data_IF_991179109033
#
_entry.id   IF_991179109033
#
_cell.length_a   1.000
_cell.length_b   1.000
_cell.length_c   1.000
_cell.angle_alpha   90.00
_cell.angle_beta   90.00
_cell.angle_gamma   90.00
#
_symmetry.space_group_name_H-M   'P 1'
#
loop_
_entity.id
_entity.type
_entity.pdbx_description
1 polymer ?
#
# COMPACT_ATOMS: atom_id res chain seq x y z
N UNK A 1 -4.22 -50.10 25.72
CA UNK A 1 -2.98 -49.30 25.11
C UNK A 1 -2.75 -49.11 23.55
N UNK A 2 -3.09 -47.70 22.97
CA UNK A 2 -3.28 -47.47 21.64
C UNK A 2 -3.89 -46.04 21.62
N UNK A 3 -2.25 -45.26 21.60
CA UNK A 3 -2.54 -43.79 21.55
C UNK A 3 -2.69 -43.54 20.47
N UNK A 4 -3.70 -42.81 19.52
CA UNK A 4 -4.13 -42.18 18.19
C UNK A 4 -3.08 -41.35 18.19
N UNK A 5 -1.67 -41.38 17.58
CA UNK A 5 -1.02 -40.11 16.99
C UNK A 5 -2.14 -39.40 15.98
N UNK A 6 -2.73 -38.15 16.14
CA UNK A 6 -3.31 -37.38 15.54
C UNK A 6 -2.05 -36.52 14.97
N UNK A 7 -1.71 -36.68 14.01
CA UNK A 7 -0.48 -35.55 13.30
C UNK A 7 -1.11 -34.78 13.40
N UNK A 8 -1.12 -32.86 13.59
CA UNK A 8 -1.18 -32.42 13.56
C UNK A 8 -0.63 -31.79 12.15
N UNK A 9 -1.65 -31.81 10.46
CA UNK A 9 -1.15 -31.20 9.74
C UNK A 9 -0.70 -29.49 9.80
N UNK A 10 0.79 -29.15 9.96
CA UNK A 10 1.00 -28.14 9.89
C UNK A 10 0.41 -27.59 8.77
N UNK A 11 -0.27 -26.62 8.02
CA UNK A 11 -0.76 -25.51 7.05
C UNK A 11 0.45 -25.24 7.17
N UNK A 12 0.99 -25.22 5.90
CA UNK A 12 2.17 -24.13 5.55
C UNK A 12 1.78 -22.95 5.30
N UNK A 13 2.27 -22.24 6.29
CA UNK A 13 2.27 -20.62 6.78
C UNK A 13 3.39 -20.33 5.33
N UNK A 14 4.05 -20.34 4.78
CA UNK A 14 5.35 -20.00 3.72
C UNK A 14 4.64 -19.50 2.56
N UNK A 15 3.52 -20.66 1.96
CA UNK A 15 2.71 -20.01 0.82
C UNK A 15 1.98 -19.13 0.65
N UNK A 16 0.90 -18.62 1.61
CA UNK A 16 0.51 -17.20 1.40
C UNK A 16 0.58 -15.95 1.19
N UNK A 17 2.38 -15.72 1.66
CA UNK A 17 2.72 -14.26 1.83
C UNK A 17 3.69 -14.11 0.51
N UNK A 18 4.32 -15.63 0.01
CA UNK A 18 4.53 -14.96 -1.31
C UNK A 18 4.08 -15.03 -2.77
N UNK A 19 2.62 -15.06 -2.57
CA UNK A 19 0.99 -14.57 -3.12
C UNK A 19 1.19 -13.31 -3.15
N UNK A 20 1.16 -12.93 -2.07
CA UNK A 20 0.32 -11.17 -1.74
C UNK A 20 1.08 -10.68 -2.31
N UNK A 21 2.35 -10.10 -1.76
CA UNK A 21 3.13 -9.35 -2.73
C UNK A 21 3.29 -9.38 -4.30
N UNK A 22 3.35 -10.48 -4.83
CA UNK A 22 2.97 -10.49 -6.50
C UNK A 22 1.51 -10.35 -7.00
N UNK A 23 0.14 -10.62 -6.05
CA UNK A 23 -0.80 -10.09 -6.58
C UNK A 23 -0.52 -8.78 -6.68
N UNK A 24 0.06 -8.18 -5.48
CA UNK A 24 -0.39 -6.51 -5.09
C UNK A 24 0.75 -5.75 -6.26
N UNK A 25 2.00 -6.27 -6.08
CA UNK A 25 2.97 -5.84 -7.26
C UNK A 25 2.23 -5.94 -8.31
N UNK A 26 1.48 -6.67 -8.88
CA UNK A 26 0.99 -7.36 -10.38
C UNK A 26 -0.43 -6.45 -10.70
N UNK A 27 -1.23 -6.15 -9.59
CA UNK A 27 -2.10 -5.30 -9.73
C UNK A 27 -1.49 -3.75 -9.97
N UNK A 28 -0.49 -3.67 -9.06
CA UNK A 28 -0.05 -1.87 -9.21
C UNK A 28 0.64 -1.62 -10.68
N UNK A 29 1.41 -2.88 -11.41
CA UNK A 29 1.55 -2.33 -12.54
C UNK A 29 0.26 -2.33 -13.69
N UNK A 30 -0.61 -3.24 -13.41
CA UNK A 30 -2.25 -2.98 -14.48
C UNK A 30 -2.60 -1.28 -13.92
N UNK A 31 -2.34 -1.17 -12.88
CA UNK A 31 -2.89 0.34 -12.88
C UNK A 31 -2.37 1.36 -13.66
N UNK A 32 -0.93 0.77 -13.37
CA UNK A 32 -0.03 2.01 -14.01
C UNK A 32 -0.29 2.05 -15.31
N UNK A 33 -0.42 1.26 -16.00
CA UNK A 33 -0.85 0.70 -17.58
C UNK A 33 -1.85 1.45 -18.19
N UNK A 34 -3.11 1.37 -16.89
CA UNK A 34 -4.42 2.33 -17.33
C UNK A 34 -4.53 3.70 -16.74
N UNK A 35 -3.18 4.35 -16.43
CA UNK A 35 -3.39 5.73 -16.13
C UNK A 35 -3.30 6.64 -17.60
N UNK A 36 -3.86 6.98 -18.07
CA UNK A 36 -4.46 7.91 -19.29
C UNK A 36 -4.46 9.66 -18.98
N UNK A 37 -2.91 10.14 -19.56
CA UNK A 37 -3.01 11.36 -19.91
C UNK A 37 -4.13 12.58 -20.31
N UNK A 38 -4.57 13.47 -19.13
CA UNK A 38 -5.45 14.50 -19.39
C UNK A 38 -5.08 15.42 -20.37
N UNK A 39 -5.30 15.30 -21.40
CA UNK A 39 -4.63 16.15 -22.69
C UNK A 39 -5.61 17.58 -23.11
N UNK A 40 -6.64 17.94 -22.22
CA UNK A 40 -7.39 18.83 -22.01
C UNK A 40 -6.82 20.30 -21.05
N UNK A 41 -6.70 21.43 -21.24
CA UNK A 41 -6.16 22.76 -20.70
C UNK A 41 -7.22 22.60 -19.61
N UNK A 42 -6.34 23.01 -18.02
CA UNK A 42 -6.87 22.59 -16.92
C UNK A 42 -7.53 23.99 -16.42
N UNK A 43 -9.05 23.85 -16.12
CA UNK A 43 -9.50 25.17 -15.88
C UNK A 43 -9.41 25.51 -14.62
N UNK A 44 -8.96 25.43 -13.73
CA UNK A 44 -8.80 25.25 -12.01
C UNK A 44 -6.95 24.64 -12.56
N UNK A 45 -6.05 25.18 -11.07
CA UNK A 45 -5.24 24.70 -10.71
C UNK A 45 -5.32 24.97 -9.01
N UNK A 46 -4.73 24.14 -8.46
CA UNK A 46 -4.85 23.65 -6.96
C UNK A 46 -3.43 23.58 -6.70
N UNK A 47 -2.10 24.19 -5.44
CA UNK A 47 -1.35 24.03 -5.30
C UNK A 47 -1.23 23.62 -4.23
N UNK A 48 -0.59 22.58 -3.38
CA UNK A 48 -0.31 22.04 -2.27
C UNK A 48 1.28 22.36 -1.94
N UNK A 49 1.22 23.35 -0.93
CA UNK A 49 2.78 23.60 -0.34
C UNK A 49 3.07 22.86 1.31
N UNK A 50 4.01 21.86 1.06
CA UNK A 50 4.61 21.25 2.58
C UNK A 50 5.32 21.68 2.97
N UNK A 51 5.71 23.26 3.94
CA UNK A 51 6.88 23.40 4.07
C UNK A 51 7.86 22.70 5.01
N UNK A 52 8.61 22.06 5.01
CA UNK A 52 9.28 21.10 5.35
C UNK A 52 9.35 19.63 4.79
N UNK A 53 8.30 19.68 4.25
CA UNK A 53 7.74 17.95 4.17
C UNK A 53 8.59 17.35 3.08
N UNK A 54 9.34 17.19 3.43
CA UNK A 54 10.42 16.01 3.14
C UNK A 54 10.00 14.43 2.64
N UNK A 55 10.61 13.41 1.72
CA UNK A 55 10.62 11.68 2.01
C UNK A 55 10.44 11.79 3.65
N UNK A 56 11.36 11.74 4.54
CA UNK A 56 11.18 11.78 5.82
C UNK A 56 9.94 12.10 6.76
N UNK A 57 9.63 12.90 6.23
CA UNK A 57 8.76 13.74 6.59
C UNK A 57 6.81 13.04 6.29
N UNK A 58 7.20 12.61 5.21
CA UNK A 58 5.89 11.96 4.17
C UNK A 58 5.74 10.43 5.06
N UNK A 59 6.96 9.82 5.34
CA UNK A 59 6.99 8.60 5.91
C UNK A 59 6.41 8.60 7.03
N UNK A 60 6.83 9.68 7.90
CA UNK A 60 6.48 9.40 9.37
C UNK A 60 5.08 9.96 10.13
N UNK A 61 4.63 10.77 8.75
CA UNK A 61 3.32 11.35 8.89
C UNK A 61 1.79 9.93 8.53
N UNK A 62 2.49 9.57 7.42
CA UNK A 62 1.99 7.84 6.87
C UNK A 62 1.98 7.07 8.54
N UNK A 63 2.76 6.75 8.69
CA UNK A 63 2.64 5.78 9.92
C UNK A 63 2.00 6.63 11.06
N UNK A 64 2.32 7.55 10.95
CA UNK A 64 1.34 8.28 12.38
C UNK A 64 -0.54 8.23 11.91
N UNK A 65 -0.33 8.84 10.87
CA UNK A 65 -1.86 9.18 10.82
C UNK A 65 -2.63 7.34 10.78
N UNK A 66 -1.71 6.49 10.08
CA UNK A 66 -2.25 5.22 9.95
C UNK A 66 -2.37 4.31 11.35
N UNK A 67 -1.26 4.78 11.70
CA UNK A 67 -1.77 4.74 13.66
C UNK A 67 -2.90 5.60 14.49
N UNK A 68 -3.06 6.55 13.87
CA UNK A 68 -4.55 7.17 14.39
C UNK A 68 -5.71 6.35 14.01
N UNK A 69 -6.05 6.32 12.58
CA UNK A 69 -6.86 5.44 12.03
C UNK A 69 -7.39 3.96 12.74
N UNK A 70 -5.89 3.70 13.41
CA UNK A 70 -5.97 1.89 14.06
C UNK A 70 -5.62 1.16 13.07
N UNK A 71 -5.15 1.58 12.15
CA UNK A 71 -4.34 0.44 10.76
C UNK A 71 -2.91 0.56 11.05
N UNK A 72 -2.16 -0.41 9.81
CA UNK A 72 -1.04 -0.47 9.74
C UNK A 72 -0.39 0.61 9.62
N UNK A 73 0.82 1.52 10.18
CA UNK A 73 1.09 2.89 9.42
C UNK A 73 1.65 3.07 8.24
N UNK A 74 2.80 1.23 8.33
CA UNK A 74 3.51 1.26 7.33
C UNK A 74 2.92 0.61 6.26
N UNK A 75 1.86 0.69 5.55
CA UNK A 75 0.91 -0.17 4.86
C UNK A 75 -0.46 0.91 4.20
N UNK A 76 -0.19 1.93 5.37
CA UNK A 76 -0.75 3.20 4.98
C UNK A 76 -0.42 4.32 3.55
N UNK A 77 -1.48 4.74 2.93
CA UNK A 77 -1.11 5.79 2.07
C UNK A 77 -1.93 7.02 2.57
N UNK A 78 -0.66 7.94 2.23
CA UNK A 78 -1.32 9.68 2.56
C UNK A 78 -2.64 9.46 1.27
N UNK A 79 -3.22 10.54 1.34
CA UNK A 79 -4.03 10.60 0.17
C UNK A 79 -3.95 11.51 -1.20
N UNK A 80 -2.26 12.28 -0.44
CA UNK A 80 -1.40 12.67 -2.12
C UNK A 80 -0.79 11.79 -2.97
N UNK A 81 -0.23 10.50 -1.92
CA UNK A 81 0.64 9.56 -2.97
C UNK A 81 -0.50 8.59 -3.67
N UNK A 82 -1.47 8.96 -3.44
CA UNK A 82 -2.60 8.14 -4.43
C UNK A 82 -2.47 8.61 -5.90
N UNK A 83 -2.22 9.97 -6.06
CA UNK A 83 -2.02 10.84 -7.46
C UNK A 83 -1.34 9.86 -8.14
N UNK A 84 -1.61 9.76 -9.40
CA UNK A 84 -1.14 9.05 -10.53
C UNK A 84 -0.14 9.69 -11.39
N UNK A 85 0.47 10.58 -10.64
CA UNK A 85 2.08 10.87 -11.09
C UNK A 85 3.13 11.78 -9.79
N UNK A 86 4.05 11.59 -9.53
CA UNK A 86 4.96 11.55 -8.62
C UNK A 86 6.14 12.22 -9.18
#
# INVERSE_FOLDING_TARGET
MGLSLTGCSETNESTVHANDWYQSGREAVIAAQNVQPIDRRAKNVIFFIGDGMGVSTQTAARILEGQQLGVNGEAHQLSFERFPYT
#
